data_IF_258423414409
#
_entry.id   IF_258423414409
#
_cell.length_a   1.000
_cell.length_b   1.000
_cell.length_c   1.000
_cell.angle_alpha   90.00
_cell.angle_beta   90.00
_cell.angle_gamma   90.00
#
_symmetry.space_group_name_H-M   'P 1'
#
loop_
_entity.id
_entity.type
_entity.pdbx_description
1 polymer ?
#
# COMPACT_ATOMS: atom_id res chain seq x y z
N UNK A 1 -2.26 -1.86 -29.92
CA UNK A 1 -2.00 -1.35 -28.35
C UNK A 1 -2.13 -0.01 -28.27
N UNK A 2 -3.21 0.62 -27.36
CA UNK A 2 -3.25 2.07 -27.28
C UNK A 2 -2.65 2.08 -26.15
N UNK A 3 -1.74 3.44 -26.40
CA UNK A 3 -0.87 4.07 -25.75
C UNK A 3 -1.78 4.69 -24.65
N UNK A 4 -2.19 4.32 -23.22
CA UNK A 4 -2.71 5.05 -22.32
C UNK A 4 -1.59 6.34 -21.85
N UNK A 5 -2.67 7.11 -22.33
CA UNK A 5 -1.26 8.66 -21.99
C UNK A 5 -2.12 9.07 -20.23
N UNK A 6 -1.06 8.11 -19.30
CA UNK A 6 -1.34 8.54 -18.19
C UNK A 6 -1.33 10.08 -17.53
N UNK A 7 -2.14 10.82 -17.26
CA UNK A 7 -1.87 12.39 -16.86
C UNK A 7 -1.07 11.78 -15.58
N UNK A 8 -0.40 13.08 -15.57
CA UNK A 8 0.53 13.12 -14.52
C UNK A 8 -0.37 13.41 -13.09
N UNK A 9 0.06 13.10 -12.49
CA UNK A 9 -0.10 13.23 -10.52
C UNK A 9 0.38 14.53 -9.97
N UNK A 10 -0.59 15.28 -9.70
CA UNK A 10 -0.27 16.73 -9.03
C UNK A 10 1.10 16.31 -8.36
N UNK A 11 2.05 16.84 -8.70
CA UNK A 11 3.52 17.36 -8.76
C UNK A 11 3.51 18.58 -7.73
N UNK A 12 4.47 18.03 -6.89
CA UNK A 12 4.62 19.41 -5.80
C UNK A 12 4.92 20.85 -6.35
N UNK A 13 5.59 20.35 -7.65
CA UNK A 13 5.68 21.93 -8.33
C UNK A 13 4.51 22.94 -8.81
N UNK A 14 3.45 22.15 -9.16
CA UNK A 14 2.15 22.50 -9.41
C UNK A 14 1.36 23.26 -8.15
N UNK A 15 1.44 22.66 -6.72
CA UNK A 15 1.38 22.88 -5.74
C UNK A 15 1.50 24.82 -5.29
N UNK A 16 2.84 24.72 -5.75
CA UNK A 16 3.63 26.41 -5.13
C UNK A 16 2.67 27.78 -6.23
N UNK A 17 1.95 27.08 -7.09
CA UNK A 17 1.35 28.67 -7.84
C UNK A 17 -0.22 28.68 -7.55
N UNK A 18 -0.67 27.58 -6.00
CA UNK A 18 -1.95 27.90 -5.73
C UNK A 18 -1.72 28.10 -4.12
N UNK A 19 -2.39 28.92 -3.77
CA UNK A 19 -2.91 29.70 -2.35
C UNK A 19 -2.60 28.20 -1.39
N UNK A 20 -1.86 28.57 -0.26
CA UNK A 20 -1.73 27.46 0.60
C UNK A 20 -3.19 26.62 1.15
N UNK A 21 -4.47 26.85 0.80
CA UNK A 21 -5.04 26.39 1.62
C UNK A 21 -5.46 25.60 0.80
N UNK A 22 -5.81 25.91 -0.59
CA UNK A 22 -6.24 25.28 -1.74
C UNK A 22 -5.09 23.95 -2.07
N UNK A 23 -3.56 24.31 -2.27
CA UNK A 23 -2.55 23.41 -1.91
C UNK A 23 -2.81 22.30 -0.84
N UNK A 24 -3.19 22.47 0.61
CA UNK A 24 -3.50 21.87 1.17
C UNK A 24 -4.85 20.81 1.26
N UNK A 25 -5.43 21.83 0.21
CA UNK A 25 -6.83 20.37 0.27
C UNK A 25 -6.52 19.43 -0.97
N UNK A 26 -6.15 19.87 -1.50
CA UNK A 26 -5.79 18.88 -3.06
C UNK A 26 -4.87 17.88 -2.04
N UNK A 27 -3.63 18.14 -1.18
CA UNK A 27 -3.15 17.05 -1.07
C UNK A 27 -3.65 16.06 0.20
N UNK A 28 -4.95 16.42 1.08
CA UNK A 28 -5.07 15.95 1.52
C UNK A 28 -6.60 14.90 1.14
N UNK A 29 -7.67 15.84 1.09
CA UNK A 29 -8.76 15.04 0.13
C UNK A 29 -8.92 15.25 -1.05
N UNK A 30 -8.10 15.57 -1.90
CA UNK A 30 -8.40 15.85 -3.39
C UNK A 30 -9.26 16.79 -3.68
N UNK A 31 -9.96 16.61 -5.08
CA UNK A 31 -11.16 17.53 -5.35
C UNK A 31 -12.70 17.08 -4.56
N UNK A 32 -12.81 17.71 -3.29
CA UNK A 32 -13.79 17.43 -2.79
C UNK A 32 -14.43 18.94 -2.18
N UNK A 33 -15.77 18.74 -2.01
CA UNK A 33 -16.52 19.75 -1.56
C UNK A 33 -16.22 20.31 -0.43
N UNK A 34 -16.12 21.74 0.16
CA UNK A 34 -15.45 22.59 0.86
C UNK A 34 -15.86 21.63 2.26
N UNK A 35 -17.60 21.41 2.25
CA UNK A 35 -18.60 20.42 3.47
C UNK A 35 -17.74 19.40 3.81
N UNK A 36 -17.21 18.60 2.83
CA UNK A 36 -16.53 17.61 2.87
C UNK A 36 -14.83 17.47 3.69
N UNK A 37 -14.51 18.25 2.91
CA UNK A 37 -13.24 18.50 3.79
C UNK A 37 -13.25 18.93 4.94
N UNK A 38 -14.01 19.59 5.41
CA UNK A 38 -14.87 20.52 6.64
C UNK A 38 -14.72 19.12 7.70
N UNK A 39 -15.64 18.32 7.53
CA UNK A 39 -16.39 17.02 7.82
C UNK A 39 -14.67 16.08 8.11
N UNK A 40 -13.87 16.21 6.79
CA UNK A 40 -12.51 15.09 7.29
C UNK A 40 -11.84 15.96 8.16
N UNK A 41 -11.60 17.20 8.53
CA UNK A 41 -10.59 18.06 9.40
C UNK A 41 -11.48 17.75 10.45
N UNK A 42 -12.60 17.96 10.83
CA UNK A 42 -13.14 17.67 12.44
C UNK A 42 -13.32 16.06 12.85
N UNK A 43 -13.33 15.72 11.96
CA UNK A 43 -13.23 14.09 12.50
C UNK A 43 -12.12 13.80 12.86
N UNK A 44 -10.69 13.52 12.02
CA UNK A 44 -9.63 13.45 12.27
C UNK A 44 -8.80 13.91 13.46
N UNK A 45 -8.76 15.63 13.86
CA UNK A 45 -8.86 16.20 14.46
C UNK A 45 -8.83 16.12 15.93
N UNK A 46 -10.37 15.56 16.23
CA UNK A 46 -11.16 15.25 17.38
C UNK A 46 -11.03 13.66 17.37
N UNK A 47 -10.67 12.83 16.93
CA UNK A 47 -10.98 11.30 16.73
C UNK A 47 -9.56 10.85 17.08
N UNK A 48 -8.16 11.36 15.92
CA UNK A 48 -7.31 10.73 15.18
C UNK A 48 -6.65 10.72 16.87
N UNK A 49 -6.58 11.34 17.98
CA UNK A 49 -5.56 10.79 18.98
C UNK A 49 -6.01 10.07 20.09
N UNK A 50 -7.70 9.86 20.22
CA UNK A 50 -8.54 9.60 21.22
C UNK A 50 -8.23 8.53 21.88
N UNK A 51 -7.73 8.03 22.88
CA UNK A 51 -7.22 6.73 23.04
C UNK A 51 -8.85 5.14 23.57
N UNK A 52 -8.11 4.67 24.11
CA UNK A 52 -9.05 3.44 24.77
C UNK A 52 -10.26 2.70 23.49
N UNK A 53 -11.12 1.69 24.49
CA UNK A 53 -12.60 1.23 23.55
C UNK A 53 -13.47 2.96 22.93
N UNK A 54 -13.51 3.74 23.82
CA UNK A 54 -14.51 4.61 23.39
C UNK A 54 -13.79 5.28 22.21
N UNK A 55 -12.25 5.80 21.88
CA UNK A 55 -12.00 6.55 21.04
C UNK A 55 -11.85 5.05 19.40
N UNK A 56 -11.69 4.11 19.67
CA UNK A 56 -11.51 2.96 19.13
C UNK A 56 -13.35 2.94 18.37
N UNK A 57 -14.53 2.64 18.92
CA UNK A 57 -15.72 2.87 19.01
C UNK A 57 -15.76 3.67 17.99
N UNK A 58 -16.12 5.13 18.30
CA UNK A 58 -16.20 6.32 17.84
C UNK A 58 -15.30 6.09 16.17
N UNK A 59 -14.16 5.92 16.07
CA UNK A 59 -13.57 6.43 14.57
C UNK A 59 -14.45 5.32 13.94
N UNK A 60 -14.68 3.59 14.28
CA UNK A 60 -15.08 2.64 13.61
C UNK A 60 -16.64 2.77 13.32
N UNK A 61 -17.06 4.44 13.85
CA UNK A 61 -18.71 4.05 13.93
C UNK A 61 -18.83 5.48 12.45
N UNK A 62 -17.13 6.55 12.45
CA UNK A 62 -17.03 7.97 12.30
C UNK A 62 -16.83 7.90 10.93
N UNK A 63 -15.27 6.74 10.67
CA UNK A 63 -13.99 7.24 9.40
C UNK A 63 -15.07 6.94 8.37
N UNK A 64 -15.82 5.63 8.61
CA UNK A 64 -16.26 5.25 7.44
C UNK A 64 -17.13 6.13 6.70
N UNK A 65 -17.69 7.04 6.97
CA UNK A 65 -18.53 8.37 6.05
C UNK A 65 -17.60 9.20 5.41
N UNK A 66 -16.34 8.74 6.10
CA UNK A 66 -14.86 10.42 4.85
C UNK A 66 -14.83 8.91 3.40
N UNK A 67 -14.83 7.34 3.65
CA UNK A 67 -14.33 6.37 2.72
C UNK A 67 -15.28 5.99 1.46
N UNK A 68 -14.59 6.01 0.47
CA UNK A 68 -15.48 5.66 -0.47
C UNK A 68 -16.30 4.34 -0.59
N UNK A 69 -15.43 3.43 -0.09
CA UNK A 69 -16.38 2.49 1.30
C UNK A 69 -15.98 1.65 2.14
N UNK A 70 -16.86 1.34 3.18
CA UNK A 70 -16.28 0.28 4.57
C UNK A 70 -17.04 -0.42 4.99
N UNK A 71 -16.76 -1.82 4.71
CA UNK A 71 -17.05 -3.35 5.39
C UNK A 71 -18.02 -2.84 7.08
N UNK A 72 -18.35 -4.04 6.78
CA UNK A 72 -18.71 -4.14 8.81
C UNK A 72 -17.23 -4.74 9.36
N UNK A 73 -17.67 -4.33 10.64
CA UNK A 73 -16.14 -4.98 11.70
C UNK A 73 -15.40 -4.16 11.29
N UNK A 74 -14.57 -3.04 10.70
CA UNK A 74 -13.81 -2.30 10.45
C UNK A 74 -12.98 -1.51 11.48
N UNK A 75 -11.65 -1.66 11.87
CA UNK A 75 -10.87 -0.93 13.14
C UNK A 75 -10.22 -0.23 12.77
N UNK A 76 -10.14 1.21 13.55
CA UNK A 76 -9.09 1.99 12.83
C UNK A 76 -8.26 2.46 14.54
N UNK A 77 -7.16 2.67 14.17
CA UNK A 77 -5.81 2.97 14.71
C UNK A 77 -6.27 4.43 15.40
N UNK A 78 -5.79 4.61 16.07
CA UNK A 78 -5.03 5.86 16.57
C UNK A 78 -3.84 6.40 15.79
N UNK A 79 -4.24 7.76 15.46
CA UNK A 79 -3.32 8.66 14.58
C UNK A 79 -3.03 8.31 13.33
N UNK A 80 -4.26 7.50 12.69
CA UNK A 80 -3.95 7.10 11.36
C UNK A 80 -4.26 8.18 10.28
N UNK A 81 -3.33 8.71 9.56
CA UNK A 81 -3.53 9.19 8.16
C UNK A 81 -4.24 8.75 6.97
N UNK A 82 -5.76 9.65 7.01
CA UNK A 82 -6.24 9.19 5.96
C UNK A 82 -6.32 10.36 4.90
N UNK A 83 -5.49 10.08 3.44
CA UNK A 83 -5.35 10.84 1.57
C UNK A 83 -6.09 10.46 0.99
N UNK A 84 -6.97 11.37 0.21
CA UNK A 84 -8.23 10.84 -0.85
C UNK A 84 -8.92 9.91 -0.32
N UNK A 85 -9.63 10.06 0.96
CA UNK A 85 -10.26 8.91 1.73
C UNK A 85 -11.45 8.18 1.01
N UNK A 86 -11.92 9.25 0.24
CA UNK A 86 -13.22 9.12 -0.87
C UNK A 86 -12.72 7.78 -1.74
N UNK A 87 -11.39 7.74 -1.87
CA UNK A 87 -10.55 6.19 -2.92
C UNK A 87 -10.22 5.30 -2.20
N UNK A 88 -10.56 5.20 -0.81
CA UNK A 88 -10.24 4.18 -0.11
C UNK A 88 -11.04 3.02 0.00
N UNK A 89 -11.23 2.08 -0.40
CA UNK A 89 -11.93 0.77 0.00
C UNK A 89 -11.84 -0.30 0.62
N UNK A 90 -12.18 -0.52 1.95
CA UNK A 90 -12.21 -1.30 2.86
C UNK A 90 -13.43 -2.36 2.96
N UNK A 91 -12.67 -4.17 3.10
CA UNK A 91 -13.51 -5.13 3.23
C UNK A 91 -14.18 -4.77 4.00
N UNK A 92 -14.79 -6.12 5.11
CA UNK A 92 -14.86 -7.02 6.23
C UNK A 92 -13.77 -7.42 6.80
N UNK A 93 -13.86 -6.63 7.93
CA UNK A 93 -12.45 -7.05 9.15
C UNK A 93 -12.15 -6.22 8.31
N UNK A 94 -11.53 -5.68 8.08
CA UNK A 94 -10.40 -4.62 7.92
C UNK A 94 -9.45 -4.02 8.91
N UNK A 95 -8.41 -4.29 9.81
CA UNK A 95 -7.95 -3.94 10.42
C UNK A 95 -6.42 -2.61 10.21
N UNK A 96 -6.79 -1.21 10.42
CA UNK A 96 -5.78 -0.65 10.26
C UNK A 96 -5.30 -0.20 11.93
N UNK A 97 -4.00 -0.17 12.16
CA UNK A 97 -3.78 0.43 13.69
C UNK A 97 -2.85 0.88 13.85
N UNK A 98 -2.70 1.56 14.51
CA UNK A 98 -1.90 2.99 15.23
C UNK A 98 -1.01 3.99 14.15
N UNK A 99 -1.11 4.80 14.02
CA UNK A 99 -0.12 5.60 13.07
C UNK A 99 0.08 5.24 11.44
N UNK A 100 -0.50 4.10 11.43
CA UNK A 100 -0.55 3.73 9.53
C UNK A 100 -0.94 5.46 8.88
N UNK A 101 -0.34 4.94 7.61
CA UNK A 101 -0.87 5.56 6.83
C UNK A 101 -1.59 5.49 5.78
N UNK A 102 -2.97 5.52 4.54
CA UNK A 102 -3.30 4.92 3.66
C UNK A 102 -3.54 6.67 2.62
N UNK A 103 -2.94 6.69 1.41
CA UNK A 103 -3.10 7.86 0.65
C UNK A 103 -3.01 7.41 -0.80
N UNK A 104 -4.29 7.48 -1.23
CA UNK A 104 -5.13 7.35 -2.49
C UNK A 104 -4.80 7.92 -3.39
N UNK A 105 -3.67 8.67 -3.59
CA UNK A 105 -3.60 9.88 -4.25
C UNK A 105 -3.42 9.39 -5.62
N UNK A 106 -3.51 10.91 -6.64
CA UNK A 106 -3.57 10.30 -8.42
C UNK A 106 -5.06 10.69 -8.77
N UNK A 107 -5.14 11.17 -9.92
CA UNK A 107 -6.48 11.52 -10.39
C UNK A 107 -6.94 10.58 -10.93
N UNK A 108 -6.68 9.94 -11.99
CA UNK A 108 -7.09 8.51 -12.91
C UNK A 108 -6.53 6.95 -12.60
N UNK A 109 -6.87 6.50 -10.82
CA UNK A 109 -6.72 5.41 -11.04
C UNK A 109 -7.57 4.89 -9.58
N UNK A 110 -7.75 3.82 -9.53
CA UNK A 110 -8.96 2.92 -8.81
C UNK A 110 -8.93 2.90 -7.28
N UNK A 111 -7.72 4.15 -6.58
CA UNK A 111 -7.30 4.04 -4.92
C UNK A 111 -6.57 3.18 -4.63
N UNK A 112 -7.14 2.89 -2.95
CA UNK A 112 -6.18 1.63 -2.58
C UNK A 112 -7.61 0.94 -2.20
N UNK A 113 -7.63 -0.24 -2.67
CA UNK A 113 -8.64 -1.48 -1.94
C UNK A 113 -8.05 -2.44 -1.15
N UNK A 114 -8.51 -2.46 0.33
CA UNK A 114 -8.07 -3.84 1.23
C UNK A 114 -9.38 -4.54 1.26
N UNK A 115 -9.38 -5.97 1.09
CA UNK A 115 -10.29 -6.80 0.77
C UNK A 115 -10.66 -7.45 2.27
N UNK A 116 -11.47 -8.62 2.50
CA UNK A 116 -12.10 -8.73 3.60
C UNK A 116 -10.83 -8.86 4.19
N UNK A 117 -10.99 -9.15 5.80
CA UNK A 117 -9.81 -9.50 7.12
C UNK A 117 -7.97 -8.92 6.33
N UNK A 118 -7.79 -7.89 5.70
CA UNK A 118 -7.23 -7.38 5.89
C UNK A 118 -6.23 -6.63 7.12
N UNK A 119 -4.72 -6.90 7.23
CA UNK A 119 -4.48 -6.31 8.47
C UNK A 119 -3.23 -5.34 8.16
N UNK A 120 -3.28 -4.05 8.42
CA UNK A 120 -2.12 -3.18 8.49
C UNK A 120 -1.43 -2.74 9.93
N UNK A 121 -0.49 -3.67 10.07
CA UNK A 121 -0.03 -3.13 11.21
C UNK A 121 0.64 -1.70 10.97
N UNK A 122 0.68 -1.32 12.38
CA UNK A 122 1.67 0.04 13.12
C UNK A 122 2.17 0.69 12.18
N UNK A 123 2.33 2.06 12.15
CA UNK A 123 3.37 3.00 11.59
C UNK A 123 3.72 2.41 9.84
N UNK A 124 2.87 1.21 9.21
CA UNK A 124 2.47 0.75 7.57
C UNK A 124 2.00 1.98 6.62
N UNK A 125 3.04 2.87 5.44
CA UNK A 125 2.22 3.36 4.76
C UNK A 125 1.71 2.57 3.56
N UNK A 126 1.26 2.89 3.10
CA UNK A 126 0.11 2.48 1.66
C UNK A 126 0.40 3.38 1.08
N UNK A 127 0.32 3.72 0.17
CA UNK A 127 0.31 5.40 -0.93
C UNK A 127 -0.03 4.68 -2.43
N UNK A 128 -0.03 5.66 -2.85
CA UNK A 128 -0.08 5.63 -4.61
C UNK A 128 0.01 7.06 -4.72
N UNK A 129 0.66 6.96 -5.81
CA UNK A 129 0.66 8.40 -6.83
C UNK A 129 0.42 7.87 -8.39
N UNK A 130 -0.76 8.08 -8.81
CA UNK A 130 -1.32 7.60 -10.40
C UNK A 130 -1.37 6.43 -10.71
N UNK A 131 -0.99 5.17 -9.48
CA UNK A 131 -1.39 3.71 -9.63
C UNK A 131 -2.42 3.23 -8.48
N UNK A 132 -2.80 2.26 -8.82
CA UNK A 132 -3.95 1.52 -7.63
C UNK A 132 -2.82 0.38 -6.49
N UNK A 133 -3.29 0.20 -5.86
CA UNK A 133 -3.03 -0.89 -4.84
C UNK A 133 -4.28 -1.68 -4.10
N UNK A 134 -4.24 -2.76 -4.65
CA UNK A 134 -5.11 -3.94 -4.22
C UNK A 134 -4.61 -5.14 -3.38
N UNK A 135 -5.15 -5.26 -2.06
CA UNK A 135 -5.00 -6.07 -1.23
C UNK A 135 -5.72 -6.99 -0.86
N UNK A 136 -5.94 -8.42 -1.45
CA UNK A 136 -6.52 -9.27 -1.21
C UNK A 136 -6.89 -9.95 0.36
N UNK A 137 -7.78 -10.91 0.07
CA UNK A 137 -8.42 -11.19 1.46
C UNK A 137 -7.84 -11.88 2.63
N UNK A 138 -7.51 -11.75 3.27
CA UNK A 138 -6.50 -12.14 5.00
C UNK A 138 -5.15 -11.90 4.57
N UNK A 139 -4.83 -10.58 3.81
CA UNK A 139 -3.29 -10.09 3.52
C UNK A 139 -3.02 -9.91 5.16
N UNK A 140 -1.63 -10.23 5.52
CA UNK A 140 -1.43 -9.27 6.82
C UNK A 140 0.13 -8.93 6.50
N UNK A 141 0.12 -7.32 6.69
CA UNK A 141 1.07 -6.55 6.73
C UNK A 141 1.56 -6.04 8.08
N UNK A 142 2.75 -6.33 8.19
CA UNK A 142 3.49 -6.46 9.80
C UNK A 142 3.81 -4.80 9.60
N UNK A 143 4.35 -4.43 11.24
CA UNK A 143 4.54 -2.99 11.30
C UNK A 143 5.20 -2.47 10.41
N UNK A 144 5.31 -1.08 10.16
CA UNK A 144 5.91 -0.22 9.66
C UNK A 144 6.75 -0.34 8.17
N UNK A 145 5.97 -1.21 7.19
CA UNK A 145 6.00 -1.51 6.26
C UNK A 145 5.80 -0.43 4.93
N UNK A 146 6.40 -0.17 4.18
CA UNK A 146 6.05 0.76 2.97
C UNK A 146 5.30 -0.15 1.48
N UNK A 147 4.25 0.37 1.72
CA UNK A 147 3.72 -0.30 0.28
C UNK A 147 3.29 0.72 -0.94
N UNK A 148 4.08 0.77 -1.80
CA UNK A 148 3.95 2.03 -3.11
C UNK A 148 3.59 1.78 -4.55
N UNK A 149 2.58 2.21 -4.73
CA UNK A 149 2.42 2.54 -6.27
C UNK A 149 1.79 3.57 -7.52
N UNK A 150 2.98 3.09 -8.12
CA UNK A 150 2.87 4.63 -9.48
C UNK A 150 2.15 3.75 -10.86
N UNK A 151 2.13 2.29 -10.29
CA UNK A 151 1.17 1.93 -12.01
C UNK A 151 0.06 1.06 -10.75
N UNK A 152 0.15 -0.39 -10.65
CA UNK A 152 -0.82 -1.03 -10.14
C UNK A 152 0.14 -2.43 -9.14
N UNK A 153 -0.14 -2.21 -7.48
CA UNK A 153 0.55 -3.02 -6.79
C UNK A 153 -0.96 -4.05 -6.07
N UNK A 154 -0.83 -5.31 -6.42
CA UNK A 154 -1.40 -6.51 -6.54
C UNK A 154 -0.78 -7.22 -5.44
N UNK A 155 -1.25 -7.41 -3.98
CA UNK A 155 -0.90 -9.26 -3.80
C UNK A 155 -2.24 -9.75 -2.80
N UNK A 156 -1.66 -11.02 -3.19
CA UNK A 156 -2.74 -12.24 -3.26
C UNK A 156 -2.86 -12.76 -2.00
N UNK A 157 -4.30 -13.27 -1.70
CA UNK A 157 -4.58 -13.28 -0.44
C UNK A 157 -3.99 -14.55 0.44
N UNK A 158 -3.80 -14.56 1.82
CA UNK A 158 -3.70 -14.93 2.60
C UNK A 158 -1.41 -14.73 2.88
N UNK A 159 -0.96 -13.91 2.32
CA UNK A 159 -0.17 -13.05 2.21
C UNK A 159 0.59 -12.32 3.33
N UNK A 160 1.36 -12.84 3.82
CA UNK A 160 2.22 -12.29 5.54
C UNK A 160 3.20 -11.90 5.08
N UNK A 161 3.63 -10.75 5.03
CA UNK A 161 4.69 -9.91 5.29
C UNK A 161 5.23 -8.98 6.41
N UNK A 162 6.34 -9.73 6.49
CA UNK A 162 7.24 -9.14 7.77
C UNK A 162 7.82 -7.63 7.96
N UNK A 163 7.55 -7.00 9.11
CA UNK A 163 7.75 -5.57 9.63
C UNK A 163 9.44 -5.11 8.60
N UNK A 164 9.29 -3.86 8.56
CA UNK A 164 10.31 -2.67 7.58
C UNK A 164 9.94 -3.22 6.28
N UNK A 165 9.50 -4.15 5.62
CA UNK A 165 9.28 -4.59 4.33
C UNK A 165 9.17 -3.58 3.37
N UNK A 166 9.61 -3.05 2.58
CA UNK A 166 9.53 -2.03 1.04
C UNK A 166 9.14 -3.17 -0.10
N UNK A 167 8.11 -2.61 -0.57
CA UNK A 167 7.31 -3.21 -1.73
C UNK A 167 7.25 -1.75 -2.46
N UNK A 168 7.71 -2.02 -3.30
CA UNK A 168 8.33 -0.59 -4.69
C UNK A 168 7.31 -1.10 -6.48
N UNK A 169 6.46 -0.61 -6.76
CA UNK A 169 6.01 -0.63 -8.05
C UNK A 169 5.88 0.53 -8.14
N UNK A 170 7.09 1.62 -8.78
CA UNK A 170 7.75 2.95 -9.06
C UNK A 170 8.30 3.19 -9.93
N UNK A 171 8.73 2.93 -10.87
CA UNK A 171 9.78 2.85 -12.41
C UNK A 171 11.01 3.27 -11.89
N UNK A 172 12.01 3.17 -12.32
CA UNK A 172 12.97 3.71 -12.07
C UNK A 172 13.56 5.23 -12.96
N UNK A 173 14.76 6.19 -12.10
CA UNK A 173 15.19 7.11 -12.96
C UNK A 173 16.20 6.79 -14.11
N UNK A 174 15.92 7.56 -14.73
CA UNK A 174 16.88 7.51 -16.05
C UNK A 174 18.57 7.80 -15.59
N UNK A 175 19.06 7.39 -15.26
CA UNK A 175 20.57 7.92 -15.52
C UNK A 175 21.24 8.31 -16.38
N UNK A 176 21.25 7.78 -17.39
CA UNK A 176 21.67 8.41 -19.21
C UNK A 176 21.23 9.92 -19.09
N UNK A 177 19.81 10.27 -18.69
CA UNK A 177 19.35 11.37 -19.51
C UNK A 177 19.94 12.74 -18.21
N UNK A 178 20.71 13.44 -18.87
CA UNK A 178 21.25 14.58 -18.31
C UNK A 178 20.03 15.62 -17.68
N UNK A 179 18.96 15.65 -17.56
CA UNK A 179 17.63 16.35 -17.36
C UNK A 179 18.03 15.69 -15.63
N UNK A 180 17.83 16.71 -14.78
CA UNK A 180 17.96 16.61 -13.14
C UNK A 180 16.98 16.08 -12.56
N UNK A 181 17.09 14.73 -12.28
CA UNK A 181 16.44 14.00 -11.31
C UNK A 181 15.53 14.00 -11.03
N UNK A 182 15.53 15.06 -10.42
CA UNK A 182 13.78 16.49 -9.84
C UNK A 182 13.05 17.01 -10.97
N UNK A 183 13.76 17.05 -12.36
CA UNK A 183 12.56 17.62 -13.15
C UNK A 183 11.99 16.45 -13.77
N UNK A 184 12.91 15.47 -13.51
CA UNK A 184 12.79 13.81 -14.89
C UNK A 184 11.61 13.21 -14.14
N UNK A 185 10.88 12.87 -15.19
CA UNK A 185 9.09 12.00 -14.62
C UNK A 185 9.77 10.96 -14.64
N UNK A 186 10.22 10.22 -13.92
CA UNK A 186 10.26 8.98 -13.72
C UNK A 186 10.76 8.22 -15.27
N UNK A 187 11.42 6.60 -15.19
CA UNK A 187 10.88 6.11 -16.21
C UNK A 187 9.53 5.50 -15.78
N UNK A 188 8.21 4.75 -16.89
CA UNK A 188 7.73 4.16 -16.49
C UNK A 188 7.96 2.60 -15.56
N UNK A 189 7.15 2.18 -15.02
CA UNK A 189 7.09 1.31 -14.62
C UNK A 189 7.43 -0.15 -15.51
N UNK A 190 8.20 -0.78 -15.05
CA UNK A 190 8.61 -1.97 -16.15
C UNK A 190 7.30 -2.72 -16.25
N UNK A 191 5.85 -2.69 -15.55
CA UNK A 191 4.87 -3.24 -15.22
C UNK A 191 3.86 -3.36 -13.72
N UNK A 192 2.92 -3.76 -13.53
CA UNK A 192 2.83 -4.14 -12.70
C UNK A 192 3.29 -4.91 -11.40
N UNK A 193 3.28 -4.56 -9.98
CA UNK A 193 3.74 -5.68 -9.40
C UNK A 193 3.04 -6.41 -8.35
N UNK A 194 2.87 -7.73 -8.87
CA UNK A 194 2.45 -8.83 -8.64
C UNK A 194 3.12 -9.86 -7.21
N UNK A 195 2.44 -10.05 -6.10
CA UNK A 195 2.86 -10.94 -5.32
C UNK A 195 1.55 -11.95 -5.59
N UNK A 196 2.14 -12.84 -5.26
CA UNK A 196 0.89 -14.67 -5.53
C UNK A 196 0.45 -14.57 -4.36
N UNK A 197 -0.81 -15.41 -3.91
CA UNK A 197 -1.26 -15.84 -2.60
C UNK A 197 -0.31 -16.75 -1.75
N UNK A 198 -0.83 -16.64 -0.84
CA UNK A 198 0.37 -17.41 0.72
C UNK A 198 1.49 -17.63 0.59
N UNK A 199 2.09 -16.27 0.01
CA UNK A 199 3.48 -15.81 0.39
C UNK A 199 3.95 -15.26 1.52
N UNK A 200 5.28 -16.37 1.97
CA UNK A 200 6.19 -15.23 3.23
C UNK A 200 7.17 -14.71 2.71
N UNK A 201 6.91 -13.45 2.86
CA UNK A 201 7.67 -12.20 2.94
C UNK A 201 8.34 -12.15 4.48
N UNK A 202 10.08 -12.70 4.39
CA UNK A 202 10.58 -12.04 5.99
C UNK A 202 10.38 -10.71 5.77
N UNK A 203 10.88 -10.40 7.55
CA UNK A 203 11.43 -8.90 8.01
C UNK A 203 12.18 -8.49 7.16
N UNK A 204 12.06 -6.99 6.88
CA UNK A 204 13.13 -6.41 5.57
C UNK A 204 12.98 -6.74 4.90
N UNK A 205 12.67 -6.86 4.30
CA UNK A 205 12.37 -7.14 2.74
C UNK A 205 12.42 -6.31 1.73
N UNK A 206 12.93 -6.04 0.18
CA UNK A 206 12.91 -4.73 -0.06
C UNK A 206 12.70 -5.66 -1.63
N UNK A 207 11.03 -5.39 -2.63
CA UNK A 207 10.98 -5.94 -3.66
C UNK A 207 10.95 -4.47 -4.26
N UNK A 208 11.62 -4.82 -5.72
CA UNK A 208 11.37 -3.46 -6.62
C UNK A 208 10.64 -3.99 -7.62
N UNK A 209 10.45 -2.86 -8.57
CA UNK A 209 9.66 -3.02 -9.56
C UNK A 209 9.88 -4.08 -10.78
N UNK A 210 8.39 -3.98 -10.88
CA UNK A 210 8.44 -5.56 -11.99
C UNK A 210 8.79 -6.83 -11.74
N UNK A 211 9.56 -7.00 -10.00
CA UNK A 211 10.07 -8.31 -9.43
C UNK A 211 8.91 -9.25 -9.05
N UNK A 212 7.91 -9.46 -10.05
CA UNK A 212 6.77 -10.28 -9.51
C UNK A 212 6.89 -11.45 -9.04
N UNK A 213 6.37 -12.04 -7.67
CA UNK A 213 6.60 -13.06 -6.39
C UNK A 213 5.50 -14.06 -7.25
N UNK A 214 5.58 -15.20 -7.18
CA UNK A 214 4.53 -16.26 -7.45
C UNK A 214 4.13 -16.72 -6.49
N UNK A 215 2.51 -17.30 -6.30
CA UNK A 215 2.08 -17.80 -5.57
C UNK A 215 3.18 -18.80 -4.16
N UNK A 216 2.63 -19.16 -3.32
CA UNK A 216 3.37 -19.46 -2.65
C UNK A 216 5.05 -19.44 -2.15
N UNK A 217 5.56 -18.41 -2.41
CA UNK A 217 6.83 -18.10 -2.41
C UNK A 217 7.64 -17.68 -0.48
N UNK A 218 8.34 -18.24 -0.29
CA UNK A 218 8.91 -17.60 0.72
C UNK A 218 10.33 -16.76 0.38
N UNK A 219 10.40 -15.77 1.42
CA UNK A 219 11.39 -14.98 0.84
C UNK A 219 11.93 -14.32 1.98
N UNK A 220 13.56 -14.95 2.75
CA UNK A 220 14.39 -15.02 3.79
C UNK A 220 14.52 -13.20 4.17
N UNK A 221 14.79 -13.12 5.36
CA UNK A 221 14.53 -11.93 6.23
C UNK A 221 16.04 -10.59 5.47
N UNK A 222 15.58 -10.00 5.32
CA UNK A 222 16.72 -9.07 4.55
C UNK A 222 16.78 -8.91 2.97
N UNK A 223 16.16 -9.35 2.42
CA UNK A 223 16.80 -10.01 1.21
C UNK A 223 16.35 -8.96 0.19
N UNK A 224 16.81 -8.97 -1.46
CA UNK A 224 16.49 -7.72 -2.41
C UNK A 224 16.01 -8.64 -3.52
N UNK A 225 14.87 -8.43 -3.57
CA UNK A 225 14.10 -9.22 -5.11
C UNK A 225 13.63 -8.27 -6.07
N UNK A 226 14.76 -7.97 -6.90
CA UNK A 226 14.71 -7.77 -7.98
C UNK A 226 14.84 -8.01 -9.49
N UNK A 227 13.89 -9.27 -9.26
CA UNK A 227 13.40 -10.38 -10.72
C UNK A 227 12.27 -11.02 -10.52
N UNK A 228 11.97 -11.37 -11.21
CA UNK A 228 10.39 -12.44 -11.25
C UNK A 228 11.08 -13.47 -10.30
N UNK A 229 10.32 -14.24 -9.20
CA UNK A 229 10.41 -15.48 -8.84
C UNK A 229 8.96 -16.19 -9.05
N UNK A 230 9.26 -17.42 -9.37
CA UNK A 230 8.25 -18.62 -9.40
C UNK A 230 7.99 -18.74 -8.40
N UNK A 231 6.74 -19.54 -8.84
CA UNK A 231 5.95 -20.21 -7.53
C UNK A 231 6.30 -21.25 -6.60
N UNK A 232 6.24 -21.70 -5.51
CA UNK A 232 6.36 -22.14 -4.71
C UNK A 232 7.91 -22.69 -4.88
N UNK A 233 8.82 -21.47 -4.69
CA UNK A 233 10.31 -20.43 -4.05
C UNK A 233 10.17 -20.65 -2.73
N UNK A 234 11.32 -21.00 -2.81
CA UNK A 234 12.37 -20.48 -1.13
C UNK A 234 13.73 -19.66 -2.33
N UNK A 235 13.61 -17.89 -1.98
CA UNK A 235 14.50 -17.52 -2.05
C UNK A 235 14.82 -16.48 -1.48
N UNK A 236 16.20 -16.23 -1.08
CA UNK A 236 17.27 -15.13 -0.22
C UNK A 236 17.95 -14.80 -0.70
N UNK A 237 18.69 -13.55 0.07
CA UNK A 237 19.67 -12.94 -0.09
C UNK A 237 19.94 -11.76 -1.15
N UNK A 238 21.25 -10.83 -0.97
CA UNK A 238 21.00 -9.31 -1.99
C UNK A 238 22.06 -9.50 -2.87
N UNK A 239 21.34 -9.19 -4.43
CA UNK A 239 19.96 -10.10 -4.73
C UNK A 239 19.66 -11.24 -4.27
N UNK A 240 18.21 -11.32 -4.30
CA UNK A 240 17.52 -12.03 -3.85
C UNK A 240 17.80 -13.65 -4.82
N UNK A 241 18.43 -15.03 -4.57
CA UNK A 241 18.48 -15.89 -5.65
C UNK A 241 17.19 -17.16 -4.59
N UNK A 242 16.56 -18.00 -5.67
CA UNK A 242 16.14 -18.86 -5.33
C UNK A 242 17.13 -20.04 -4.94
N UNK A 243 16.79 -20.48 -3.48
CA UNK A 243 17.46 -21.62 -3.00
C UNK A 243 17.25 -23.02 -3.07
N UNK A 244 15.72 -23.17 -3.35
CA UNK A 244 15.11 -24.56 -3.25
C UNK A 244 13.76 -24.01 -3.70
N UNK A 245 13.23 -24.89 -4.50
CA UNK A 245 11.40 -24.96 -5.03
C UNK A 245 10.97 -25.75 -3.63
N UNK A 246 9.88 -25.23 -3.11
CA UNK A 246 8.74 -25.75 -2.30
C UNK A 246 7.79 -27.04 -3.04
N UNK A 247 8.28 -28.27 -2.35
CA UNK A 247 6.70 -29.22 -2.67
C UNK A 247 5.74 -28.89 -2.26
N UNK A 248 4.85 -28.68 -3.31
CA UNK A 248 3.10 -28.74 -2.82
C UNK A 248 2.58 -29.84 -2.37
N UNK A 249 2.87 -30.92 -3.12
CA UNK A 249 2.90 -32.44 -2.13
C UNK A 249 3.19 -32.66 -0.46
N UNK A 250 4.35 -31.85 -0.25
CA UNK A 250 5.12 -32.77 0.69
C UNK A 250 4.13 -32.14 2.15
N UNK A 251 3.76 -33.66 3.07
CA UNK A 251 2.86 -33.49 3.96
C UNK A 251 3.38 -32.12 4.89
N UNK A 252 2.27 -32.03 5.66
CA UNK A 252 1.78 -31.04 6.86
C UNK A 252 2.96 -31.44 8.15
N UNK A 253 3.87 -31.13 8.11
CA UNK A 253 4.64 -31.38 9.24
C UNK A 253 4.30 -31.34 10.43
N UNK A 254 3.69 -32.09 11.09
CA UNK A 254 2.65 -32.41 12.74
C UNK A 254 4.14 -31.86 12.87
N UNK A 255 3.84 -30.75 14.10
CA UNK A 255 4.65 -30.07 15.00
C UNK A 255 5.27 -31.65 16.08
N UNK A 256 6.56 -31.30 16.19
CA UNK A 256 6.84 -32.25 17.39
C UNK A 256 5.96 -31.90 18.49
N UNK A 257 4.73 -33.43 19.39
CA UNK A 257 4.30 -33.19 20.55
C UNK A 257 5.63 -33.02 21.81
#
# INVERSE_FOLDING_TARGET
MSETKHSPGTKVKDLRTKGGLAAYRELTVGRVSFGAFLKSELLTSLLGTMPGACGLFLRSKLYPCLLGSCGKGVLFGRNITLRHPSKIHLGDGVIIDDNAVIDAKGENNDGIRLDAQVFIGRGTIVYCKGGSVHLESGVNVSSRCTLFSSNALTIGRGTVIGAYSYLLSGGEYDYQDPTPFAEQNGMQTRGPLLVGANCWIGTRVTVLDAACIGEHCVIGAGSVVNRPLIAHTLAAGVPARILKRIDPAAPEQKEPS
#
